data_IF_497363581865
#
_entry.id   IF_497363581865
#
_cell.length_a   1.000
_cell.length_b   1.000
_cell.length_c   1.000
_cell.angle_alpha   90.00
_cell.angle_beta   90.00
_cell.angle_gamma   90.00
#
_symmetry.space_group_name_H-M   'P 1'
#
loop_
_entity.id
_entity.type
_entity.pdbx_description
1 polymer ?
#
# COMPACT_ATOMS: atom_id res chain seq x y z
N UNK A 1 11.97 0.67 12.68
CA UNK A 1 10.16 0.63 12.33
C UNK A 1 9.51 -0.52 11.41
N UNK A 2 8.36 -0.33 11.69
CA UNK A 2 7.39 -1.75 11.68
C UNK A 2 6.33 -0.99 9.89
N UNK A 3 6.60 -2.08 9.25
CA UNK A 3 5.24 -1.62 8.08
C UNK A 3 4.61 -2.61 7.50
N UNK A 4 3.25 -2.29 7.72
CA UNK A 4 2.60 -3.61 7.56
C UNK A 4 2.04 -3.45 6.29
N UNK A 5 2.27 -4.50 5.50
CA UNK A 5 2.00 -4.66 3.81
C UNK A 5 0.52 -5.36 4.00
N UNK A 6 -0.49 -5.08 2.91
CA UNK A 6 -2.06 -5.25 2.95
C UNK A 6 -1.97 -5.98 1.40
N UNK A 7 -1.14 -7.17 0.76
CA UNK A 7 -1.92 -7.47 -0.42
C UNK A 7 -3.45 -7.64 -0.26
N UNK A 8 -4.00 -6.72 -1.68
CA UNK A 8 -5.35 -7.07 -1.48
C UNK A 8 -6.58 -8.05 -1.58
N UNK A 9 -7.45 -8.61 -0.84
CA UNK A 9 -8.10 -9.73 -1.60
C UNK A 9 -7.80 -10.75 -0.69
N UNK A 10 -8.61 -11.88 -0.46
CA UNK A 10 -8.24 -13.06 -0.10
C UNK A 10 -6.82 -13.35 -0.38
N UNK A 11 -6.14 -14.32 0.56
CA UNK A 11 -4.84 -15.23 0.33
C UNK A 11 -5.69 -16.34 -0.62
N UNK A 12 -4.83 -16.87 -1.60
CA UNK A 12 -5.11 -17.65 -2.76
C UNK A 12 -6.51 -17.40 -3.72
N UNK A 13 -7.12 -15.97 -3.50
CA UNK A 13 -7.67 -15.42 -4.10
C UNK A 13 -9.11 -16.53 -3.77
N UNK A 14 -9.45 -16.59 -2.90
CA UNK A 14 -10.46 -17.27 -2.37
C UNK A 14 -10.99 -16.92 -1.01
N UNK A 15 -12.52 -16.23 -0.77
CA UNK A 15 -13.20 -16.20 -1.48
C UNK A 15 -13.57 -14.91 -2.34
N UNK A 16 -12.73 -14.41 -2.57
CA UNK A 16 -12.07 -12.86 -2.95
C UNK A 16 -10.76 -13.03 -3.54
N UNK A 17 -11.28 -12.76 -5.38
CA UNK A 17 -10.00 -12.87 -5.58
C UNK A 17 -10.17 -11.57 -6.16
N UNK A 18 -10.68 -10.15 -5.90
CA UNK A 18 -10.31 -9.06 -6.84
C UNK A 18 -10.78 -9.00 -8.14
N UNK A 19 -10.13 -8.10 -8.89
CA UNK A 19 -10.75 -8.47 -10.19
C UNK A 19 -10.06 -10.06 -10.81
N UNK A 20 -10.23 -10.65 -12.08
CA UNK A 20 -10.01 -11.64 -12.41
C UNK A 20 -10.05 -11.05 -14.09
N UNK A 21 -8.59 -11.13 -14.46
CA UNK A 21 -7.89 -11.12 -15.85
C UNK A 21 -8.50 -12.90 -16.50
N UNK A 22 -9.52 -12.89 -16.83
CA UNK A 22 -10.01 -14.04 -17.68
C UNK A 22 -9.49 -14.76 -18.85
N UNK A 23 -8.46 -13.90 -20.03
CA UNK A 23 -7.55 -14.25 -20.61
C UNK A 23 -6.77 -14.94 -20.00
N UNK A 24 -6.05 -14.65 -19.05
CA UNK A 24 -4.80 -15.49 -18.46
C UNK A 24 -5.22 -15.65 -17.36
N UNK A 25 -6.42 -16.19 -16.99
CA UNK A 25 -6.62 -16.55 -15.59
C UNK A 25 -5.78 -16.22 -14.65
N UNK A 26 -5.67 -14.94 -14.62
CA UNK A 26 -4.88 -14.38 -13.21
C UNK A 26 -5.88 -13.69 -12.26
N UNK A 27 -5.74 -13.86 -11.26
CA UNK A 27 -6.41 -13.09 -10.13
C UNK A 27 -5.84 -11.78 -9.99
N UNK A 28 -6.06 -10.83 -9.51
CA UNK A 28 -5.43 -9.16 -8.60
C UNK A 28 -5.06 -10.19 -7.42
N UNK A 29 -5.58 -10.99 -6.39
CA UNK A 29 -5.12 -11.08 -5.39
C UNK A 29 -3.54 -11.46 -5.44
N UNK A 30 -3.42 -13.10 -6.50
CA UNK A 30 -2.06 -13.44 -7.19
C UNK A 30 -0.91 -12.02 -7.22
N UNK A 31 -1.56 -11.28 -7.97
CA UNK A 31 -0.28 -10.21 -8.62
C UNK A 31 -0.13 -9.32 -7.13
N UNK A 32 -1.30 -9.14 -6.29
CA UNK A 32 -0.74 -8.33 -5.07
C UNK A 32 0.16 -9.07 -4.15
N UNK A 33 -0.57 -10.17 -3.78
CA UNK A 33 0.84 -11.07 -3.26
C UNK A 33 2.57 -11.09 -3.64
N UNK A 34 2.24 -10.83 -5.03
CA UNK A 34 3.70 -11.23 -5.87
C UNK A 34 4.15 -9.61 -5.58
N UNK A 35 3.51 -8.99 -5.86
CA UNK A 35 4.02 -7.23 -5.57
C UNK A 35 4.37 -6.95 -4.18
N UNK A 36 3.81 -7.44 -3.26
CA UNK A 36 3.92 -7.26 -1.79
C UNK A 36 5.19 -8.17 -1.27
N UNK A 37 5.12 -9.02 -2.07
CA UNK A 37 6.21 -10.59 -1.15
C UNK A 37 7.99 -9.56 -2.03
N UNK A 38 8.00 -9.01 -2.58
CA UNK A 38 9.05 -7.84 -3.57
C UNK A 38 9.09 -7.18 -2.62
N UNK A 39 8.21 -5.94 -2.27
CA UNK A 39 8.39 -4.93 -1.70
C UNK A 39 8.86 -5.53 0.44
N UNK A 40 8.14 -6.45 0.74
CA UNK A 40 8.49 -6.96 1.90
C UNK A 40 10.21 -7.07 1.99
N UNK A 41 10.82 -8.76 0.87
CA UNK A 41 12.01 -7.99 0.81
C UNK A 41 13.00 -6.92 0.85
N UNK A 42 12.78 -6.36 -0.23
CA UNK A 42 13.08 -5.13 -0.07
C UNK A 42 13.36 -4.35 1.16
N UNK A 43 12.22 -3.89 1.82
CA UNK A 43 12.31 -3.30 2.76
C UNK A 43 13.28 -3.78 4.19
N UNK A 44 13.08 -4.99 4.03
CA UNK A 44 14.13 -5.87 5.35
C UNK A 44 15.41 -6.18 4.59
N UNK A 45 15.64 -5.81 3.75
CA UNK A 45 17.15 -5.50 3.58
C UNK A 45 17.38 -3.58 4.06
N UNK A 46 16.28 -2.86 4.11
CA UNK A 46 16.26 -1.95 4.64
C UNK A 46 16.31 -1.97 5.97
N UNK A 47 16.50 -2.82 6.54
CA UNK A 47 16.94 -3.06 8.35
C UNK A 47 14.98 -2.52 8.44
N UNK A 48 14.08 -2.65 7.82
CA UNK A 48 12.85 -2.16 8.46
C UNK A 48 12.19 -3.88 8.97
N UNK A 49 11.52 -3.59 10.13
CA UNK A 49 10.30 -5.19 10.42
C UNK A 49 9.14 -5.02 9.45
N UNK A 50 8.97 -5.73 9.04
CA UNK A 50 7.41 -6.31 8.25
C UNK A 50 6.92 -7.11 8.60
N UNK A 51 4.69 -7.10 8.58
CA UNK A 51 4.43 -7.58 8.87
C UNK A 51 3.28 -7.66 7.35
N UNK A 52 3.37 -9.04 6.82
CA UNK A 52 2.51 -9.02 5.39
C UNK A 52 1.03 -10.06 6.06
N UNK A 53 -0.07 -9.53 5.67
CA UNK A 53 -1.08 -9.88 5.89
C UNK A 53 -2.29 -9.91 4.56
N UNK A 54 -2.31 -11.08 4.10
CA UNK A 54 -3.27 -10.80 2.91
C UNK A 54 -4.55 -11.61 3.36
N UNK A 55 -5.64 -10.56 3.47
CA UNK A 55 -6.98 -11.23 3.84
C UNK A 55 -8.33 -10.41 3.34
N UNK A 56 -9.76 -11.05 3.17
CA UNK A 56 -10.83 -9.96 2.96
C UNK A 56 -11.18 -9.67 3.83
N UNK A 57 -10.68 -9.94 5.08
CA UNK A 57 -11.64 -9.47 6.37
C UNK A 57 -10.75 -8.46 6.82
N UNK A 58 -11.52 -7.09 6.37
CA UNK A 58 -10.84 -5.86 6.66
C UNK A 58 -10.91 -5.09 7.65
N UNK A 59 -11.90 -5.66 8.70
CA UNK A 59 -12.52 -5.10 10.05
C UNK A 59 -12.93 -5.75 10.87
N UNK A 60 -12.89 -6.93 10.73
CA UNK A 60 -13.70 -8.38 11.82
C UNK A 60 -14.61 -8.37 10.73
N UNK A 61 -15.31 -8.21 10.06
CA UNK A 61 -16.85 -8.90 9.43
C UNK A 61 -16.55 -10.45 9.03
N UNK A 62 -15.38 -10.58 9.04
CA UNK A 62 -15.36 -12.16 8.00
C UNK A 62 -14.51 -13.25 9.50
N UNK A 63 -14.89 -13.37 10.59
CA UNK A 63 -14.51 -14.16 11.89
C UNK A 63 -13.84 -15.66 11.26
N UNK A 64 -12.93 -15.71 11.85
CA UNK A 64 -12.07 -17.35 10.81
C UNK A 64 -11.09 -16.43 9.83
N UNK A 65 -11.06 -15.63 9.55
CA UNK A 65 -9.98 -14.89 8.55
C UNK A 65 -9.38 -13.71 9.25
N UNK A 66 -7.76 -12.96 8.98
CA UNK A 66 -6.98 -12.72 9.56
C UNK A 66 -7.49 -10.89 9.79
N UNK A 67 -8.13 -10.28 10.55
CA UNK A 67 -8.46 -9.00 10.59
C UNK A 67 -7.35 -7.97 10.29
N UNK A 68 -7.26 -7.48 8.94
CA UNK A 68 -6.08 -6.89 8.73
C UNK A 68 -6.09 -5.07 9.34
N UNK A 69 -7.17 -4.39 9.49
CA UNK A 69 -6.79 -3.35 10.36
C UNK A 69 -6.74 -3.59 11.78
N UNK A 70 -7.58 -4.30 12.30
CA UNK A 70 -6.75 -4.85 13.69
C UNK A 70 -5.76 -5.40 13.88
N UNK A 71 -4.97 -6.27 13.22
CA UNK A 71 -3.85 -6.76 13.46
C UNK A 71 -2.33 -5.73 13.12
N UNK A 72 -2.92 -4.52 11.69
CA UNK A 72 -2.01 -3.31 11.90
C UNK A 72 -2.20 -2.45 12.98
N UNK A 73 -3.06 -1.93 13.94
CA UNK A 73 -3.10 -1.45 14.77
C UNK A 73 -3.12 -2.06 16.41
N UNK A 74 -3.06 -3.28 16.50
CA UNK A 74 -2.15 -3.97 17.40
C UNK A 74 -0.96 -4.36 17.44
N UNK A 75 -0.10 -4.56 16.05
CA UNK A 75 1.05 -4.57 15.69
C UNK A 75 1.60 -3.16 16.09
N UNK A 76 1.04 -2.14 16.47
CA UNK A 76 1.80 -0.43 16.44
C UNK A 76 2.50 -0.48 15.21
N UNK A 77 2.11 -0.68 13.87
CA UNK A 77 2.56 -0.47 12.79
C UNK A 77 3.02 1.14 12.52
N UNK A 78 3.95 1.06 11.99
CA UNK A 78 4.83 2.89 11.61
C UNK A 78 3.99 3.40 10.51
N UNK A 79 3.86 2.77 9.33
CA UNK A 79 2.91 2.26 7.76
C UNK A 79 2.59 1.58 7.80
N UNK A 80 1.30 1.79 7.18
CA UNK A 80 0.20 0.65 6.58
C UNK A 80 0.70 1.12 5.20
N UNK A 81 0.41 -0.20 4.28
CA UNK A 81 0.17 0.27 2.73
C UNK A 81 -0.46 -1.40 2.41
N UNK A 82 -2.02 -0.66 1.49
CA UNK A 82 -2.26 -1.52 0.89
C UNK A 82 -2.01 -1.79 -0.41
N UNK A 83 -1.63 -2.87 -1.09
CA UNK A 83 -1.37 -2.89 -2.33
C UNK A 83 -2.44 -3.67 -3.10
N UNK A 84 -2.74 -3.25 -4.39
CA UNK A 84 -3.68 -3.56 -5.70
C UNK A 84 -3.30 -3.59 -6.82
N UNK A 85 -4.20 -3.80 -7.74
CA UNK A 85 -4.29 -4.09 -9.56
C UNK A 85 -5.28 -3.47 -9.93
N UNK A 86 -6.09 -2.41 -10.51
CA UNK A 86 -7.11 -1.84 -10.99
C UNK A 86 -7.45 -2.35 -12.10
N UNK A 87 -9.02 -2.23 -12.47
CA UNK A 87 -9.65 -2.96 -13.38
C UNK A 87 -10.56 -1.63 -13.67
N UNK A 88 -11.01 -1.97 -15.05
CA UNK A 88 -11.64 -1.46 -15.60
C UNK A 88 -11.64 -0.97 -17.12
N UNK A 89 -10.37 -1.33 -17.69
CA UNK A 89 -10.05 -0.89 -19.00
C UNK A 89 -9.47 0.30 -19.16
N UNK A 90 -8.80 0.90 -17.94
CA UNK A 90 -7.65 2.11 -17.58
C UNK A 90 -6.41 1.46 -18.25
N UNK A 91 -5.53 2.94 -17.92
CA UNK A 91 -3.91 1.92 -17.30
C UNK A 91 -3.27 2.89 -16.61
N UNK A 92 -2.00 2.74 -16.56
CA UNK A 92 -1.42 3.44 -15.22
C UNK A 92 -1.55 3.08 -13.66
N UNK A 93 -0.72 4.06 -12.65
CA UNK A 93 -0.96 3.47 -11.42
C UNK A 93 -1.53 5.13 -11.00
N UNK A 94 -2.55 4.24 -9.57
CA UNK A 94 -2.58 5.68 -8.51
C UNK A 94 -2.44 5.49 -7.39
N UNK A 95 -2.31 6.35 -6.51
CA UNK A 95 -2.22 6.32 -4.93
C UNK A 95 -3.66 6.57 -4.29
N UNK A 96 -3.58 6.17 -3.14
CA UNK A 96 -5.25 6.48 -2.41
C UNK A 96 -4.50 6.89 -1.21
N UNK A 97 -5.10 8.07 -0.38
CA UNK A 97 -4.65 8.12 1.03
C UNK A 97 -6.19 8.82 1.66
N UNK A 98 -6.48 8.77 2.78
CA UNK A 98 -7.88 9.13 3.60
C UNK A 98 -8.17 10.70 3.38
N UNK A 99 -7.25 11.65 3.28
CA UNK A 99 -7.37 13.16 3.17
C UNK A 99 -6.15 13.45 2.70
N UNK A 100 -6.39 15.05 2.10
CA UNK A 100 -5.26 15.35 1.59
C UNK A 100 -4.43 16.13 2.41
N UNK A 101 -5.21 16.60 4.05
CA UNK A 101 -4.19 16.77 5.21
C UNK A 101 -3.37 15.83 5.92
N UNK A 102 -3.69 14.48 5.30
CA UNK A 102 -2.85 13.31 6.28
C UNK A 102 -1.07 13.25 5.99
N UNK A 103 -0.63 12.45 6.84
CA UNK A 103 0.74 12.04 7.18
C UNK A 103 0.78 10.68 5.67
N UNK A 104 -0.78 9.63 5.37
CA UNK A 104 -0.97 9.20 4.18
C UNK A 104 -0.84 9.86 2.84
N UNK A 105 -1.21 11.01 2.61
CA UNK A 105 -1.37 11.81 1.57
C UNK A 105 0.20 12.44 1.22
N UNK A 106 1.02 12.48 2.07
CA UNK A 106 2.49 13.02 1.85
C UNK A 106 3.12 11.45 1.23
N UNK A 107 2.93 10.36 2.12
CA UNK A 107 3.32 9.21 2.05
C UNK A 107 3.19 8.78 0.69
N UNK A 108 1.35 8.86 0.29
CA UNK A 108 1.06 8.42 -1.29
C UNK A 108 1.62 9.01 -2.18
N UNK A 109 2.01 10.31 -2.03
CA UNK A 109 2.53 11.44 -3.28
C UNK A 109 4.08 10.84 -3.19
N UNK A 110 4.83 10.49 -2.79
CA UNK A 110 6.42 9.93 -2.36
C UNK A 110 6.13 8.64 -3.34
N UNK A 111 4.79 7.59 -2.57
CA UNK A 111 4.66 6.26 -3.57
C UNK A 111 4.59 6.34 -4.77
N UNK A 112 3.31 7.55 -5.27
CA UNK A 112 3.43 7.89 -6.79
C UNK A 112 4.19 7.85 -7.64
N UNK A 113 5.16 9.01 -6.94
CA UNK A 113 6.03 9.24 -7.57
C UNK A 113 7.17 8.43 -8.21
N UNK A 114 7.39 7.83 -7.24
CA UNK A 114 8.64 7.07 -7.20
C UNK A 114 8.13 5.50 -7.96
N UNK A 115 6.92 5.25 -7.65
CA UNK A 115 6.70 3.93 -8.40
C UNK A 115 6.09 4.24 -10.09
N UNK A 116 5.75 5.12 -10.35
CA UNK A 116 5.25 5.55 -11.94
C UNK A 116 6.84 6.03 -12.21
N UNK A 117 7.58 6.69 -12.17
CA UNK A 117 9.01 6.86 -12.57
C UNK A 117 9.78 5.28 -13.14
N UNK A 118 9.79 4.51 -11.71
CA UNK A 118 10.36 2.93 -11.98
C UNK A 118 9.46 2.54 -13.29
N UNK A 119 7.93 3.12 -12.84
CA UNK A 119 7.14 1.88 -14.34
C UNK A 119 7.66 2.77 -15.93
N UNK A 120 7.81 3.75 -15.94
CA UNK A 120 7.91 4.67 -17.16
C UNK A 120 9.35 4.71 -17.35
N UNK A 121 10.09 3.89 -16.89
CA UNK A 121 11.57 3.16 -17.53
C UNK A 121 11.21 2.22 -18.39
N UNK A 122 10.53 1.63 -17.89
CA UNK A 122 10.45 0.34 -18.86
C UNK A 122 9.31 0.37 -20.31
N UNK A 123 8.11 1.20 -19.67
CA UNK A 123 7.09 1.55 -20.61
C UNK A 123 6.89 3.49 -20.53
N UNK A 124 7.20 4.16 -21.63
CA UNK A 124 7.30 5.32 -21.49
C UNK A 124 5.90 6.30 -21.86
N UNK A 125 4.96 5.16 -22.13
CA UNK A 125 3.69 5.60 -22.08
C UNK A 125 2.81 5.49 -20.88
N UNK A 126 3.11 4.83 -19.68
CA UNK A 126 2.84 4.22 -18.29
C UNK A 126 2.27 5.48 -18.13
N UNK A 127 0.70 5.79 -17.92
CA UNK A 127 0.38 6.58 -17.22
C UNK A 127 0.37 7.10 -15.82
N UNK A 128 0.47 8.15 -15.79
CA UNK A 128 0.48 8.73 -14.08
C UNK A 128 -0.97 9.48 -13.83
N UNK A 129 -1.83 8.46 -12.75
CA UNK A 129 -3.22 8.72 -12.55
C UNK A 129 -3.20 9.73 -11.31
N UNK A 130 -2.21 9.96 -10.57
CA UNK A 130 -2.17 10.84 -9.76
C UNK A 130 -1.90 10.47 -8.14
N UNK A 131 -2.12 10.93 -7.35
CA UNK A 131 -2.82 10.73 -5.93
C UNK A 131 -4.29 11.13 -5.70
N UNK A 132 -5.48 10.62 -5.14
CA UNK A 132 -6.49 10.46 -4.77
C UNK A 132 -6.94 10.35 -3.38
N UNK A 133 -8.02 11.45 -2.96
CA UNK A 133 -8.39 10.72 -1.29
C UNK A 133 -9.33 9.92 -1.72
N UNK A 134 -9.91 8.90 -1.09
CA UNK A 134 -10.93 8.50 -1.10
C UNK A 134 -11.44 8.11 0.83
N UNK A 135 -11.82 8.84 1.53
CA UNK A 135 -12.20 8.53 3.05
C UNK A 135 -13.14 7.13 3.32
N UNK A 136 -13.59 6.53 2.17
CA UNK A 136 -14.52 4.82 2.50
C UNK A 136 -13.76 4.00 2.33
N UNK A 137 -12.91 4.12 1.76
CA UNK A 137 -11.54 2.92 2.05
C UNK A 137 -11.76 2.62 3.43
N UNK A 138 -11.69 1.20 3.91
CA UNK A 138 -11.51 0.93 5.38
C UNK A 138 -10.03 1.21 5.26
N UNK A 139 -9.64 0.56 5.12
CA UNK A 139 -8.22 0.22 5.21
C UNK A 139 -7.73 1.15 5.68
N UNK A 140 -7.92 2.66 4.84
CA UNK A 140 -7.12 4.23 5.01
C UNK A 140 -8.15 4.42 6.32
N UNK A 141 -9.37 4.66 6.47
CA UNK A 141 -10.34 4.94 8.09
C UNK A 141 -9.77 4.27 9.14
N UNK A 142 -9.93 2.89 9.28
CA UNK A 142 -9.39 1.92 10.19
C UNK A 142 -8.10 1.58 10.75
N UNK A 143 -7.00 2.42 10.05
CA UNK A 143 -5.96 2.33 10.50
C UNK A 143 -5.49 3.41 11.18
N UNK A 144 -4.59 3.17 12.36
CA UNK A 144 -4.16 4.27 12.85
C UNK A 144 -3.13 4.82 13.01
N UNK A 145 -1.97 4.44 11.96
CA UNK A 145 -0.67 4.92 11.48
C UNK A 145 -1.09 5.79 10.00
N UNK A 146 0.16 6.22 9.54
CA UNK A 146 -0.04 6.84 7.83
C UNK A 146 -0.18 5.53 7.24
N UNK A 147 -1.43 5.52 6.21
CA UNK A 147 -1.64 4.57 5.48
C UNK A 147 -2.06 5.00 4.08
N UNK A 148 -1.82 4.35 3.23
CA UNK A 148 -2.01 4.68 1.86
C UNK A 148 -2.60 2.78 1.16
N UNK A 149 -3.29 3.21 -0.16
CA UNK A 149 -4.05 2.21 -1.12
C UNK A 149 -3.44 2.37 -2.17
N UNK A 150 -2.48 1.51 -2.41
CA UNK A 150 -1.90 1.65 -4.28
C UNK A 150 -2.61 0.90 -5.13
N UNK A 151 -2.91 1.51 -6.61
CA UNK A 151 -3.48 0.20 -7.22
C UNK A 151 -2.01 0.49 -8.54
N UNK A 152 -1.43 -0.52 -8.51
CA UNK A 152 -0.39 -0.54 -9.26
C UNK A 152 -0.54 -0.46 -10.93
N UNK A 153 -1.44 -1.16 -11.35
CA UNK A 153 -2.08 -1.07 -13.00
C UNK A 153 -2.96 -1.70 -13.15
N UNK A 154 -3.44 -2.08 -14.42
CA UNK A 154 -4.71 -2.25 -14.69
C UNK A 154 -4.46 -4.15 -14.84
N UNK A 155 -5.44 -4.46 -14.11
CA UNK A 155 -5.45 -6.13 -14.71
C UNK A 155 -5.89 -6.21 -15.99
N UNK A 156 -6.78 -5.76 -16.66
CA UNK A 156 -7.63 -6.09 -17.26
C UNK A 156 -7.10 -5.16 -18.55
N UNK A 157 -5.78 -4.37 -18.56
CA UNK A 157 -5.34 -4.06 -19.58
C UNK A 157 -4.28 -4.88 -20.27
N UNK A 158 -4.51 -5.20 -21.60
CA UNK A 158 -2.93 -5.89 -22.10
C UNK A 158 -1.74 -5.43 -21.19
N UNK A 159 -0.98 -4.33 -22.24
CA UNK A 159 -0.38 -3.61 -22.18
C UNK A 159 0.38 -3.35 -20.22
N UNK A 160 -0.80 -3.18 -19.11
CA UNK A 160 -0.30 -2.60 -17.78
C UNK A 160 -0.28 -4.11 -17.49
N UNK A 161 -1.44 -5.67 -17.91
CA UNK A 161 -1.14 -6.52 -17.40
C UNK A 161 0.46 -7.48 -17.55
N UNK A 162 0.65 -7.16 -18.75
CA UNK A 162 2.32 -7.56 -18.80
C UNK A 162 3.19 -6.68 -18.15
N UNK A 163 2.87 -6.15 -17.56
CA UNK A 163 4.21 -5.07 -16.70
C UNK A 163 3.83 -5.61 -15.29
N UNK A 164 2.72 -6.07 -15.23
CA UNK A 164 1.92 -6.68 -13.62
C UNK A 164 3.00 -7.90 -13.64
N UNK A 165 3.24 -8.86 -15.34
CA UNK A 165 3.33 -10.08 -14.33
C UNK A 165 4.61 -10.40 -14.88
N UNK A 166 5.22 -9.44 -15.59
CA UNK A 166 6.79 -9.43 -16.09
C UNK A 166 7.82 -8.88 -15.13
N UNK A 167 7.17 -8.02 -14.38
CA UNK A 167 7.80 -6.67 -13.77
C UNK A 167 7.23 -6.53 -12.69
N UNK A 168 6.63 -7.61 -11.90
CA UNK A 168 6.45 -7.35 -10.43
C UNK A 168 7.02 -6.96 -9.65
N UNK A 169 8.66 -7.54 -9.29
CA UNK A 169 9.60 -7.22 -8.10
C UNK A 169 9.56 -5.27 -8.66
N UNK A 170 9.52 -4.84 -9.96
CA UNK A 170 9.62 -3.25 -9.79
C UNK A 170 9.31 -2.43 -9.19
N UNK A 171 7.56 -2.83 -9.37
CA UNK A 171 6.59 -2.40 -8.86
C UNK A 171 7.09 -2.68 -6.74
N UNK A 172 7.08 -3.73 -6.45
CA UNK A 172 7.46 -3.38 -5.10
C UNK A 172 8.73 -2.92 -4.67
N UNK A 173 9.72 -2.79 -5.22
CA UNK A 173 11.00 -1.96 -5.19
C UNK A 173 10.44 -0.77 -5.35
N UNK A 174 9.84 -0.24 -6.17
CA UNK A 174 9.81 0.97 -6.18
C UNK A 174 8.62 1.66 -4.96
N UNK A 175 7.86 0.85 -4.67
CA UNK A 175 7.00 0.93 -3.47
C UNK A 175 7.71 0.95 -2.24
N UNK A 176 8.67 -0.04 -2.05
CA UNK A 176 9.84 -0.03 -0.50
C UNK A 176 10.60 1.00 -0.44
N UNK A 177 11.10 1.40 -2.10
CA UNK A 177 12.45 2.80 -1.94
C UNK A 177 11.49 3.69 -1.70
N UNK A 178 10.26 4.04 -1.86
CA UNK A 178 9.24 5.65 -1.75
C UNK A 178 9.37 4.92 -0.33
N UNK A 179 8.84 4.13 0.28
CA UNK A 179 8.41 4.02 1.82
C UNK A 179 9.64 4.12 2.85
N UNK A 180 11.04 4.28 2.15
CA UNK A 180 12.33 3.84 2.91
C UNK A 180 12.44 5.73 2.81
N UNK A 181 12.39 5.86 1.46
CA UNK A 181 12.65 7.89 1.24
C UNK A 181 12.10 8.46 2.11
N UNK A 182 10.44 8.01 2.06
CA UNK A 182 9.00 8.99 3.34
C UNK A 182 9.81 8.68 4.49
N UNK A 183 10.10 7.95 5.41
CA UNK A 183 10.69 7.29 6.52
C UNK A 183 12.25 8.02 7.17
N UNK A 184 12.58 8.09 5.80
CA UNK A 184 14.06 9.05 6.34
C UNK A 184 13.96 10.26 6.29
N UNK A 185 13.32 10.84 5.42
CA UNK A 185 12.98 12.42 5.68
C UNK A 185 11.94 12.86 7.02
N UNK A 186 11.69 11.94 7.27
CA UNK A 186 10.50 12.17 8.73
C UNK A 186 10.92 11.50 9.54
N UNK A 187 11.71 10.99 9.97
CA UNK A 187 12.79 10.48 11.17
C UNK A 187 13.68 11.29 12.16
N UNK A 188 13.84 11.57 13.43
CA UNK A 188 14.41 12.08 14.31
C UNK A 188 15.59 11.35 14.11
N UNK A 189 17.05 11.72 14.70
CA UNK A 189 18.24 11.09 14.86
C UNK A 189 17.94 10.12 16.16
N UNK A 190 16.91 10.10 17.00
CA UNK A 190 16.45 9.40 18.10
C UNK A 190 15.52 8.37 17.43
N UNK A 191 15.17 8.00 16.08
CA UNK A 191 13.90 7.06 15.44
C UNK A 191 12.57 7.26 15.48
N UNK A 192 12.16 8.49 16.18
CA UNK A 192 11.24 9.14 16.04
C UNK A 192 10.17 9.66 14.86
N UNK A 193 9.36 9.38 14.52
CA UNK A 193 8.42 10.10 13.34
C UNK A 193 8.56 11.81 13.41
N UNK A 194 8.96 12.11 13.05
CA UNK A 194 8.58 13.89 13.19
C UNK A 194 7.70 14.39 12.81
N UNK A 195 6.12 14.44 13.28
CA UNK A 195 5.18 14.89 12.50
C UNK A 195 5.05 16.94 12.88
N UNK A 196 5.65 17.40 12.13
CA UNK A 196 5.92 19.52 11.72
C UNK A 196 4.51 19.23 12.66
N UNK A 197 4.63 20.31 13.65
CA UNK A 197 3.34 20.68 14.63
C UNK A 197 2.28 21.61 13.77
N UNK A 198 2.80 22.11 12.76
CA UNK A 198 2.32 23.36 11.93
C UNK A 198 1.15 22.29 10.94
N UNK A 199 0.69 21.66 11.03
CA UNK A 199 -0.53 21.25 10.26
C UNK A 199 -1.42 20.13 11.03
N UNK A 200 -2.44 21.02 11.42
CA UNK A 200 -3.52 20.17 12.27
C UNK A 200 -4.35 18.97 11.83
N UNK A 201 -3.30 18.25 12.81
CA UNK A 201 -3.67 16.66 12.97
C UNK A 201 -5.14 16.51 13.15
N UNK A 202 -6.10 15.44 12.02
CA UNK A 202 -7.50 15.27 12.35
C UNK A 202 -7.50 14.95 13.96
N UNK A 203 -8.63 15.27 14.72
CA UNK A 203 -8.79 14.72 16.22
C UNK A 203 -8.90 13.32 16.30
N UNK A 204 -8.12 12.47 15.16
CA UNK A 204 -8.29 11.04 16.03
C UNK A 204 -7.11 10.68 16.10
N UNK A 205 -5.47 10.99 16.05
CA UNK A 205 -4.11 10.60 16.24
C UNK A 205 -3.95 11.36 17.60
N UNK A 206 -4.04 11.18 18.73
CA UNK A 206 -3.59 12.10 19.78
C UNK A 206 -2.97 10.09 20.12
N UNK A 207 -1.67 9.90 19.96
CA UNK A 207 -0.68 8.88 20.96
C UNK A 207 -1.16 8.98 22.06
N UNK A 208 -1.63 8.11 22.99
CA UNK A 208 -1.95 7.71 23.97
C UNK A 208 -0.95 6.77 24.20
N UNK A 209 0.34 6.93 25.08
CA UNK A 209 1.13 6.37 25.89
C UNK A 209 0.66 5.13 26.85
N UNK A 210 0.66 3.59 26.36
CA UNK A 210 0.56 2.83 27.19
C UNK A 210 1.14 3.40 28.61
N UNK A 211 0.24 3.51 29.47
CA UNK A 211 1.04 3.52 30.92
C UNK A 211 1.31 2.36 31.41
N UNK A 212 2.49 1.96 31.82
CA UNK A 212 2.90 0.77 32.36
C UNK A 212 1.73 0.13 33.85
#
# INVERSE_FOLDING_TARGET
>A
MRIFINPGHALGGRPDPGAVNCEHGVTEAAINARVAENARIALERCGYLTKVVQSHNLRGEAPGYPNVTGLANSWPADVFVSIHANAGGGRGCETYAFSTHSWGHALATTVQQTLWRAVSHIDKSFPNRGVKVNPDFTVLRRTAMPAILVETAFLDTEEDFQLLVSHAAVFGHAIASAIDQFLRAHITPEGDLIFEEDEPAPLMWRYVPATI
#
